data_IF_317878601456
#
_entry.id   IF_317878601456
#
_cell.length_a   1.000
_cell.length_b   1.000
_cell.length_c   1.000
_cell.angle_alpha   90.00
_cell.angle_beta   90.00
_cell.angle_gamma   90.00
#
_symmetry.space_group_name_H-M   'P 1'
#
loop_
_entity.id
_entity.type
_entity.pdbx_description
1 polymer ?
#
# COMPACT_ATOMS: atom_id res chain seq x y z
N UNK A 1 -60.02 60.01 35.02
CA UNK A 1 -58.11 59.75 35.53
C UNK A 1 -58.45 58.90 36.96
N UNK A 2 -57.03 57.87 36.37
CA UNK A 2 -56.09 57.97 35.51
C UNK A 2 -55.84 56.26 35.20
N UNK A 3 -56.09 56.11 33.83
CA UNK A 3 -55.57 54.65 33.12
C UNK A 3 -54.37 54.87 32.95
N UNK A 4 -53.20 55.73 32.87
CA UNK A 4 -52.21 56.36 32.40
C UNK A 4 -50.92 55.28 33.47
N UNK A 5 -51.06 54.70 34.68
CA UNK A 5 -50.39 54.53 36.34
C UNK A 5 -49.97 52.80 35.63
N UNK A 6 -50.63 52.20 34.96
CA UNK A 6 -50.48 50.75 34.59
C UNK A 6 -49.44 50.24 33.40
N UNK A 7 -49.52 50.90 32.90
CA UNK A 7 -48.41 51.28 31.17
C UNK A 7 -46.76 51.14 31.62
N UNK A 8 -47.26 51.96 32.38
CA UNK A 8 -45.27 52.49 32.69
C UNK A 8 -44.46 51.45 33.53
N UNK A 9 -45.07 50.55 34.26
CA UNK A 9 -44.40 49.48 35.35
C UNK A 9 -44.32 48.45 34.66
N UNK A 10 -44.53 47.99 33.12
CA UNK A 10 -44.64 46.16 32.56
C UNK A 10 -43.44 46.57 31.50
N UNK A 11 -43.34 48.01 31.42
CA UNK A 11 -42.03 48.86 30.50
C UNK A 11 -40.72 48.40 31.29
N UNK A 12 -40.71 48.70 32.69
CA UNK A 12 -39.13 48.89 33.39
C UNK A 12 -38.52 47.60 33.75
N UNK A 13 -39.57 46.58 33.85
CA UNK A 13 -39.37 45.09 33.73
C UNK A 13 -38.41 44.28 32.65
N UNK A 14 -38.97 44.78 31.79
CA UNK A 14 -38.54 43.76 30.39
C UNK A 14 -37.10 44.30 30.15
N UNK A 15 -36.61 45.51 30.35
CA UNK A 15 -35.18 46.17 29.82
C UNK A 15 -33.88 45.88 30.83
N UNK A 16 -34.24 45.63 32.13
CA UNK A 16 -33.37 45.12 32.97
C UNK A 16 -33.10 43.83 32.96
N UNK A 17 -34.20 42.93 32.50
CA UNK A 17 -33.79 41.77 32.19
C UNK A 17 -33.00 41.08 30.98
N UNK A 18 -33.13 41.74 30.18
CA UNK A 18 -32.15 42.19 28.62
C UNK A 18 -30.31 42.38 28.70
N UNK A 19 -30.78 43.38 29.62
CA UNK A 19 -29.26 43.72 29.95
C UNK A 19 -28.26 43.44 30.69
N UNK A 20 -28.86 41.84 31.32
CA UNK A 20 -27.92 41.03 32.39
C UNK A 20 -27.24 40.60 31.57
N UNK A 21 -28.20 39.85 30.78
CA UNK A 21 -27.47 38.31 29.87
C UNK A 21 -27.33 39.10 28.45
N UNK A 22 -27.01 40.41 28.53
CA UNK A 22 -26.02 40.92 27.28
C UNK A 22 -24.77 41.12 27.49
N UNK A 23 -24.89 41.33 29.19
CA UNK A 23 -23.43 41.48 29.83
C UNK A 23 -22.56 40.59 30.22
N UNK A 24 -22.78 39.17 29.96
CA UNK A 24 -22.61 37.69 30.26
C UNK A 24 -22.09 37.05 29.40
N UNK A 25 -22.15 37.52 27.95
CA UNK A 25 -21.28 37.22 26.86
C UNK A 25 -19.81 37.64 26.12
N UNK A 26 -19.73 38.67 26.78
CA UNK A 26 -18.77 39.66 26.63
C UNK A 26 -17.10 39.53 27.18
N UNK A 27 -16.99 38.75 28.08
CA UNK A 27 -15.76 38.21 28.29
C UNK A 27 -14.95 36.58 28.09
N UNK A 28 -15.20 36.14 27.61
CA UNK A 28 -14.34 35.30 26.52
C UNK A 28 -13.22 35.40 26.01
N UNK A 29 -12.21 35.77 26.92
CA UNK A 29 -10.94 36.26 25.74
C UNK A 29 -10.92 34.84 25.32
N UNK A 30 -10.10 35.13 23.69
CA UNK A 30 -9.77 34.27 23.45
C UNK A 30 -8.82 33.67 23.82
N UNK A 31 -8.96 32.28 23.86
CA UNK A 31 -8.05 31.53 24.73
C UNK A 31 -6.76 31.49 24.07
N UNK A 32 -5.60 31.68 24.28
CA UNK A 32 -4.10 31.90 23.17
C UNK A 32 -4.43 30.51 22.79
N UNK A 33 -4.06 30.24 21.39
CA UNK A 33 -4.45 29.01 20.75
C UNK A 33 -3.16 28.68 20.83
N UNK A 34 -2.13 27.66 21.44
CA UNK A 34 -1.52 26.95 21.51
C UNK A 34 -0.83 26.88 20.68
N UNK A 35 0.24 26.70 20.08
CA UNK A 35 0.96 26.50 18.44
C UNK A 35 0.44 24.99 18.56
N UNK A 36 -0.55 24.83 17.05
CA UNK A 36 -0.61 23.62 16.52
C UNK A 36 0.40 23.03 15.91
N UNK A 37 1.24 22.06 17.13
CA UNK A 37 1.82 21.45 16.17
C UNK A 37 1.65 20.87 14.87
N UNK A 38 2.34 20.68 14.07
CA UNK A 38 2.33 20.46 13.05
C UNK A 38 1.50 18.98 12.82
N UNK A 39 0.33 19.12 11.68
CA UNK A 39 -0.40 17.90 12.16
C UNK A 39 0.81 16.83 11.87
N UNK A 40 0.83 15.56 12.88
CA UNK A 40 1.68 14.04 11.96
C UNK A 40 1.13 13.73 10.83
N UNK A 41 2.37 14.32 9.73
CA UNK A 41 2.38 13.78 8.50
C UNK A 41 2.01 12.29 8.23
N UNK A 42 0.47 11.91 8.18
CA UNK A 42 0.36 10.98 7.68
C UNK A 42 1.19 9.97 6.65
N UNK A 43 2.15 10.02 6.73
CA UNK A 43 3.55 9.01 6.23
C UNK A 43 2.60 7.96 5.90
N UNK A 44 2.03 7.91 4.70
CA UNK A 44 1.33 6.76 4.36
C UNK A 44 1.87 5.62 4.73
N UNK A 45 1.20 4.47 4.70
CA UNK A 45 1.75 3.01 4.85
C UNK A 45 2.49 2.63 3.37
N UNK A 46 3.27 2.22 3.33
CA UNK A 46 5.02 2.11 2.92
C UNK A 46 4.00 0.47 1.52
N UNK A 47 3.88 1.01 0.24
CA UNK A 47 3.72 0.26 -0.50
C UNK A 47 4.24 -0.38 -1.53
N UNK A 48 4.57 -1.51 -2.10
CA UNK A 48 4.76 -2.30 -3.07
C UNK A 48 3.68 -2.81 -4.28
N UNK A 49 3.73 -2.47 -4.83
CA UNK A 49 2.21 -2.88 -6.19
C UNK A 49 3.34 -3.73 -7.31
N UNK A 50 2.84 -4.47 -7.35
CA UNK A 50 2.91 -5.57 -8.98
C UNK A 50 2.47 -5.12 -10.07
N UNK A 51 3.34 -4.65 -11.01
CA UNK A 51 2.26 -4.58 -12.46
C UNK A 51 2.30 -5.25 -13.76
N UNK A 52 3.51 -5.98 -13.39
CA UNK A 52 3.49 -7.21 -14.42
C UNK A 52 4.66 -8.17 -13.81
N UNK A 53 4.27 -9.57 -14.49
CA UNK A 53 3.16 -10.05 -14.98
C UNK A 53 1.95 -10.14 -13.90
N UNK A 54 0.86 -9.81 -14.66
CA UNK A 54 -0.85 -9.97 -13.73
C UNK A 54 -1.36 -10.76 -14.21
N UNK A 55 -1.61 -11.88 -15.13
CA UNK A 55 -1.69 -12.76 -15.91
C UNK A 55 -1.10 -13.51 -16.67
N UNK A 56 -1.52 -14.76 -17.31
CA UNK A 56 -1.38 -15.20 -18.70
C UNK A 56 -0.83 -16.47 -18.49
N UNK A 57 -0.12 -17.20 -19.55
CA UNK A 57 0.94 -18.03 -20.22
C UNK A 57 2.50 -17.67 -20.56
N UNK A 58 3.10 -18.33 -19.53
CA UNK A 58 4.94 -17.93 -20.03
C UNK A 58 5.63 -19.00 -20.26
N UNK A 59 6.41 -18.77 -21.51
CA UNK A 59 7.07 -19.89 -21.94
C UNK A 59 8.62 -20.04 -20.79
N UNK A 60 8.75 -20.95 -20.43
CA UNK A 60 10.10 -21.49 -19.61
C UNK A 60 11.25 -21.23 -20.89
N UNK A 61 12.14 -20.32 -19.94
CA UNK A 61 13.38 -20.38 -21.14
C UNK A 61 13.72 -18.52 -21.34
N UNK A 62 11.75 -18.04 -21.54
CA UNK A 62 11.92 -17.02 -21.94
C UNK A 62 11.61 -15.78 -21.20
N UNK A 63 12.85 -14.63 -21.20
CA UNK A 63 13.34 -13.69 -20.45
C UNK A 63 11.61 -13.32 -20.13
N UNK A 64 11.18 -12.82 -18.93
CA UNK A 64 10.18 -11.78 -18.51
C UNK A 64 10.66 -10.99 -17.44
N UNK A 65 9.63 -9.73 -17.58
CA UNK A 65 10.30 -8.25 -17.10
C UNK A 65 9.25 -8.67 -15.98
N UNK A 66 9.61 -8.49 -14.50
CA UNK A 66 8.73 -8.19 -13.46
C UNK A 66 8.57 -6.70 -13.40
N UNK A 67 7.58 -5.75 -13.44
CA UNK A 67 7.13 -4.71 -13.09
C UNK A 67 6.50 -4.60 -11.65
N UNK A 68 7.06 -3.10 -10.93
CA UNK A 68 6.39 -2.77 -10.00
C UNK A 68 6.11 -1.55 -9.51
N UNK A 69 5.52 -0.82 -8.56
CA UNK A 69 5.58 0.57 -8.39
C UNK A 69 5.42 0.19 -6.83
N UNK A 70 6.61 1.28 -6.43
CA UNK A 70 6.37 1.77 -5.06
C UNK A 70 5.94 2.64 -4.54
N UNK A 71 5.44 2.98 -3.09
CA UNK A 71 4.75 4.37 -2.69
C UNK A 71 5.31 4.46 -1.19
N UNK A 72 5.82 5.56 -0.40
CA UNK A 72 6.25 5.60 0.77
C UNK A 72 7.12 4.38 1.15
N UNK A 73 8.22 4.08 0.32
CA UNK A 73 8.41 2.82 0.81
C UNK A 73 10.29 3.13 0.62
N UNK A 74 10.97 3.34 1.59
CA UNK A 74 12.58 3.98 1.27
C UNK A 74 13.56 2.76 1.51
N UNK A 75 13.03 1.69 1.67
CA UNK A 75 14.53 0.67 1.73
C UNK A 75 14.95 0.85 -0.02
N UNK A 76 16.20 0.82 -0.55
CA UNK A 76 16.86 0.65 -1.65
C UNK A 76 16.31 -0.74 -1.81
N UNK A 77 15.82 -1.39 -1.88
CA UNK A 77 15.81 -3.22 -2.30
C UNK A 77 14.53 -3.38 -1.75
N UNK A 78 14.05 -4.54 -2.85
CA UNK A 78 12.86 -5.31 -2.46
C UNK A 78 13.57 -6.91 -2.74
N UNK A 79 12.24 -8.12 -2.23
CA UNK A 79 12.36 -9.32 -3.00
C UNK A 79 11.97 -9.61 -3.76
N UNK A 80 12.13 -10.74 -4.57
CA UNK A 80 10.96 -11.54 -5.44
C UNK A 80 10.85 -12.91 -5.27
N UNK A 81 9.62 -13.31 -5.00
CA UNK A 81 9.64 -14.45 -4.99
C UNK A 81 8.63 -15.64 -6.23
N UNK A 82 8.41 -16.46 -6.47
CA UNK A 82 7.44 -17.30 -7.22
C UNK A 82 6.95 -17.95 -6.07
N UNK A 83 5.70 -17.97 -5.48
CA UNK A 83 4.89 -18.40 -5.05
C UNK A 83 3.88 -19.65 -6.07
N UNK A 84 3.29 -21.06 -5.48
CA UNK A 84 2.34 -21.30 -6.16
C UNK A 84 0.81 -21.49 -5.05
N UNK A 85 -0.02 -21.65 -5.63
CA UNK A 85 -1.22 -21.76 -4.65
C UNK A 85 -1.46 -23.01 -4.79
N UNK A 86 -1.68 -23.12 -3.52
CA UNK A 86 -1.87 -24.84 -2.93
C UNK A 86 -3.06 -25.37 -2.05
N UNK A 87 -4.25 -24.08 -2.07
CA UNK A 87 -5.45 -24.36 -1.29
C UNK A 87 -5.81 -23.08 -1.56
N UNK A 88 -7.31 -23.06 -1.35
CA UNK A 88 -8.36 -21.72 -1.12
C UNK A 88 -9.48 -21.50 -0.04
N UNK A 89 -9.49 -22.13 1.10
CA UNK A 89 -9.97 -21.40 1.80
C UNK A 89 -9.09 -22.03 4.05
N UNK A 90 -8.70 -20.92 4.12
CA UNK A 90 -8.14 -20.08 3.59
C UNK A 90 -6.98 -20.61 2.19
N UNK A 91 -6.87 -19.03 1.57
CA UNK A 91 -6.13 -19.40 0.67
C UNK A 91 -4.35 -19.59 1.14
N UNK A 92 -4.25 -20.26 0.56
CA UNK A 92 -2.61 -21.29 1.27
C UNK A 92 -1.70 -21.00 -0.16
N UNK A 93 0.11 -20.98 0.01
CA UNK A 93 0.89 -20.65 -0.69
C UNK A 93 1.84 -21.34 -0.53
N UNK A 94 2.62 -22.03 -1.35
CA UNK A 94 4.17 -22.72 -1.21
C UNK A 94 5.01 -21.77 -1.76
N UNK A 95 6.49 -22.07 -1.52
CA UNK A 95 7.44 -21.21 -2.25
C UNK A 95 8.00 -22.24 -3.04
N UNK A 96 7.91 -21.47 -4.31
CA UNK A 96 8.55 -22.47 -5.97
C UNK A 96 9.78 -22.18 -5.80
N UNK A 97 10.27 -20.69 -5.75
CA UNK A 97 11.75 -20.25 -5.85
C UNK A 97 11.98 -18.52 -5.47
N UNK A 98 12.72 -18.17 -4.90
CA UNK A 98 13.19 -17.24 -4.65
C UNK A 98 14.05 -16.31 -6.31
N UNK A 99 13.14 -15.42 -6.68
CA UNK A 99 13.87 -14.99 -7.66
C UNK A 99 15.12 -14.39 -7.46
N UNK A 100 14.84 -13.16 -6.95
CA UNK A 100 15.64 -12.23 -6.23
C UNK A 100 15.51 -12.50 -4.43
N UNK A 101 16.79 -12.42 -3.82
CA UNK A 101 16.54 -12.22 -2.29
C UNK A 101 16.51 -10.44 -2.31
N UNK A 102 17.98 -9.74 -2.90
CA UNK A 102 17.84 -8.81 -3.01
C UNK A 102 17.98 -8.34 -3.87
N UNK A 103 16.91 -7.23 -4.78
CA UNK A 103 17.41 -6.67 -5.97
C UNK A 103 16.93 -4.89 -5.74
N UNK A 104 17.48 -3.79 -6.54
CA UNK A 104 17.57 -2.72 -6.42
C UNK A 104 16.06 -2.37 -6.46
N UNK A 105 15.21 -1.27 -5.92
CA UNK A 105 13.70 -1.13 -5.65
C UNK A 105 14.08 0.20 -7.03
N UNK A 106 14.09 0.07 -8.34
CA UNK A 106 14.03 0.63 -9.59
C UNK A 106 12.85 0.45 -9.75
N UNK A 107 12.06 -0.43 -9.90
CA UNK A 107 10.84 -0.29 -10.65
C UNK A 107 10.71 -1.76 -11.29
N UNK A 108 11.86 -2.02 -11.83
CA UNK A 108 12.23 -3.67 -12.82
C UNK A 108 13.08 -4.78 -12.24
N UNK A 109 12.79 -5.99 -12.67
CA UNK A 109 13.77 -6.80 -12.25
C UNK A 109 13.55 -7.36 -13.31
N UNK A 110 14.13 -9.13 -14.11
CA UNK A 110 14.68 -9.66 -14.82
C UNK A 110 14.14 -11.32 -14.47
N UNK A 111 13.34 -11.65 -15.24
CA UNK A 111 12.96 -13.40 -14.75
C UNK A 111 13.14 -13.89 -15.67
N UNK A 112 14.06 -15.30 -15.65
CA UNK A 112 13.57 -16.39 -16.41
C UNK A 112 13.31 -17.60 -16.14
N UNK A 113 11.89 -18.36 -16.32
CA UNK A 113 11.07 -19.17 -15.89
C UNK A 113 12.08 -20.16 -15.81
N UNK A 114 12.51 -21.23 -14.94
CA UNK A 114 13.08 -22.21 -15.10
C UNK A 114 12.42 -23.51 -15.65
N UNK A 115 13.43 -24.19 -16.65
CA UNK A 115 12.24 -25.16 -17.22
C UNK A 115 11.85 -26.63 -16.68
N UNK A 116 12.28 -26.75 -15.40
CA UNK A 116 12.45 -27.69 -14.29
C UNK A 116 11.66 -27.27 -13.52
N UNK A 117 11.76 -26.81 -12.78
CA UNK A 117 11.23 -26.00 -11.52
C UNK A 117 9.77 -24.76 -11.39
N UNK A 118 9.91 -23.78 -12.57
CA UNK A 118 8.98 -22.92 -12.38
C UNK A 118 7.94 -23.37 -13.08
N UNK A 119 7.32 -24.33 -13.39
CA UNK A 119 6.60 -25.05 -14.35
C UNK A 119 4.74 -25.24 -13.65
N UNK A 120 3.97 -25.13 -14.57
CA UNK A 120 2.34 -25.94 -14.14
C UNK A 120 1.80 -24.31 -14.28
N UNK A 121 0.87 -24.76 -13.12
CA UNK A 121 -0.70 -23.52 -12.87
C UNK A 121 -0.50 -22.82 -11.70
N UNK A 122 -1.33 -21.94 -11.37
CA UNK A 122 -1.06 -21.39 -10.10
C UNK A 122 -0.23 -20.80 -9.58
N UNK A 123 0.75 -20.20 -10.28
CA UNK A 123 2.05 -19.52 -10.16
C UNK A 123 1.33 -17.77 -9.84
N UNK A 124 2.52 -17.01 -8.80
CA UNK A 124 2.48 -15.90 -8.84
C UNK A 124 3.65 -15.55 -8.22
N UNK A 125 3.67 -14.35 -8.99
CA UNK A 125 4.82 -13.57 -8.38
C UNK A 125 4.45 -12.78 -6.79
N UNK A 126 5.30 -12.62 -6.07
CA UNK A 126 5.11 -12.05 -4.85
C UNK A 126 6.55 -10.96 -4.39
N UNK A 127 5.92 -9.59 -4.26
CA UNK A 127 6.85 -9.05 -3.95
C UNK A 127 7.16 -8.78 -2.54
N UNK A 128 8.34 -8.94 -2.24
CA UNK A 128 8.56 -8.68 -0.47
C UNK A 128 9.64 -7.69 -0.35
N UNK A 129 9.13 -6.72 1.09
CA UNK A 129 9.68 -6.08 1.46
C UNK A 129 10.82 -6.33 2.12
N UNK A 130 12.40 -5.56 2.27
CA UNK A 130 13.12 -5.94 2.53
C UNK A 130 13.90 -4.61 3.45
N UNK A 131 14.20 -4.89 4.62
CA UNK A 131 15.20 -3.80 5.52
C UNK A 131 13.95 -3.58 6.01
N UNK A 132 12.53 -3.41 6.05
CA UNK A 132 10.98 -2.69 6.52
C UNK A 132 10.76 -3.69 7.65
N UNK A 133 10.44 -3.23 8.70
CA UNK A 133 9.70 -3.91 9.87
C UNK A 133 8.54 -4.62 8.80
N UNK A 134 8.05 -5.72 8.83
CA UNK A 134 6.91 -6.54 7.85
C UNK A 134 5.94 -5.84 8.41
N UNK A 135 5.02 -5.17 9.27
CA UNK A 135 3.94 -4.68 9.48
C UNK A 135 3.99 -3.03 9.34
N UNK A 136 5.24 -2.39 8.59
CA UNK A 136 5.47 -1.36 8.02
C UNK A 136 4.88 -1.27 6.72
N UNK A 137 5.44 -2.13 5.58
CA UNK A 137 5.04 -2.63 4.70
C UNK A 137 4.33 -3.52 3.74
N UNK A 138 3.39 -3.14 2.82
CA UNK A 138 2.12 -4.11 2.18
C UNK A 138 2.76 -4.20 1.11
N UNK A 139 2.87 -5.98 0.63
CA UNK A 139 3.11 -6.01 -0.50
C UNK A 139 2.12 -7.03 -1.30
N UNK A 140 1.54 -6.47 -2.47
CA UNK A 140 0.03 -6.60 -3.10
C UNK A 140 -0.76 -6.68 -2.59
N UNK A 141 -2.09 -6.72 -2.72
CA UNK A 141 -3.52 -6.84 -1.69
C UNK A 141 -3.47 -7.13 -0.78
N UNK A 142 -3.51 -6.43 0.54
CA UNK A 142 -3.58 -7.24 1.40
C UNK A 142 -3.22 -8.69 2.09
N UNK A 143 -1.63 -8.92 1.62
CA UNK A 143 -0.73 -9.98 1.70
C UNK A 143 -1.27 -11.38 0.41
N UNK A 144 -2.06 -11.14 -0.68
CA UNK A 144 -2.42 -12.02 -1.45
C UNK A 144 -1.57 -11.75 -2.49
N UNK A 145 -0.68 -12.43 -3.07
CA UNK A 145 -0.23 -12.34 -4.78
C UNK A 145 -0.86 -11.81 -5.70
N UNK A 146 -0.73 -10.69 -6.53
CA UNK A 146 -1.43 -10.29 -7.39
C UNK A 146 -1.48 -10.65 -8.89
N UNK A 147 -0.60 -11.26 -9.16
CA UNK A 147 -0.20 -12.51 -10.28
C UNK A 147 -1.00 -13.53 -9.92
N UNK A 148 -1.68 -13.89 -11.41
CA UNK A 148 -1.74 -15.34 -11.55
C UNK A 148 -1.59 -15.82 -13.37
N UNK A 149 -0.43 -16.67 -12.83
CA UNK A 149 0.41 -17.14 -14.28
C UNK A 149 0.67 -18.51 -14.18
N UNK A 150 1.01 -18.84 -15.54
CA UNK A 150 0.87 -20.47 -16.03
C UNK A 150 2.29 -20.07 -16.64
N UNK A 151 3.19 -21.69 -15.92
CA UNK A 151 4.65 -21.50 -16.84
C UNK A 151 4.42 -22.50 -17.60
N UNK A 152 4.88 -22.65 -19.09
CA UNK A 152 4.89 -24.15 -19.57
C UNK A 152 6.18 -24.23 -20.33
N UNK A 153 6.58 -25.70 -20.79
CA UNK A 153 7.64 -25.85 -21.10
C UNK A 153 7.03 -26.12 -22.75
N UNK A 154 7.11 -25.36 -23.88
CA UNK A 154 7.71 -26.03 -25.08
C UNK A 154 8.76 -26.59 -25.54
N UNK A 155 10.09 -26.57 -24.91
CA UNK A 155 10.91 -26.50 -25.66
C UNK A 155 11.73 -25.82 -26.47
N UNK A 156 10.91 -24.91 -26.96
CA UNK A 156 11.63 -23.74 -28.17
C UNK A 156 13.21 -23.27 -27.44
N UNK A 157 12.93 -22.92 -25.92
CA UNK A 157 14.01 -22.23 -25.29
C UNK A 157 15.38 -23.10 -24.60
N UNK A 158 14.50 -24.43 -24.66
CA UNK A 158 16.01 -25.13 -23.48
C UNK A 158 16.98 -25.29 -23.88
N UNK A 159 17.48 -24.71 -25.04
CA UNK A 159 19.37 -24.46 -25.70
C UNK A 159 20.09 -23.12 -24.65
N UNK A 160 18.82 -22.12 -24.64
CA UNK A 160 18.85 -20.73 -24.58
C UNK A 160 18.87 -20.65 -22.59
N UNK A 161 17.79 -21.24 -21.69
CA UNK A 161 17.64 -21.56 -20.76
C UNK A 161 18.59 -21.02 -19.19
N UNK A 162 19.76 -22.44 -19.65
CA UNK A 162 20.63 -21.39 -18.62
C UNK A 162 21.45 -20.53 -18.50
N UNK A 163 21.64 -20.07 -20.17
CA UNK A 163 22.28 -18.83 -20.12
C UNK A 163 21.61 -17.59 -19.33
N UNK A 164 19.87 -17.41 -20.09
CA UNK A 164 18.93 -16.53 -19.21
C UNK A 164 19.22 -16.75 -17.76
N UNK A 165 19.26 -17.93 -16.98
CA UNK A 165 18.95 -18.03 -15.48
C UNK A 165 20.59 -17.55 -15.33
N UNK A 166 21.83 -17.40 -16.08
CA UNK A 166 22.71 -16.55 -15.39
C UNK A 166 22.94 -15.09 -15.85
N UNK A 167 21.87 -14.98 -16.63
CA UNK A 167 22.07 -13.52 -16.76
C UNK A 167 20.83 -13.18 -15.95
N UNK A 168 19.86 -13.75 -15.35
CA UNK A 168 18.80 -13.51 -14.25
C UNK A 168 19.54 -13.19 -12.74
N UNK A 169 20.77 -13.76 -12.69
CA UNK A 169 21.59 -14.09 -11.25
C UNK A 169 22.31 -12.72 -12.01
N UNK A 170 22.80 -12.46 -12.46
CA UNK A 170 23.61 -11.22 -12.76
C UNK A 170 23.11 -9.47 -12.80
N UNK A 171 21.92 -10.01 -12.94
CA UNK A 171 20.66 -8.73 -13.09
C UNK A 171 19.98 -7.97 -11.86
N UNK A 172 19.76 -9.26 -11.06
CA UNK A 172 19.46 -9.35 -10.05
C UNK A 172 20.06 -9.12 -8.63
N UNK A 173 21.00 -8.54 -8.60
CA UNK A 173 22.16 -8.17 -7.55
C UNK A 173 21.64 -6.28 -6.53
#
# INVERSE_FOLDING_TARGET
MNRFAHVWFAIAFVLTGVFVVSLLLATREPTPEAPIAPLPTEEGEASLTLLSPTSGTLEAGQTQTVLWESKSYTSPFIGINLIRKVGDTPARYELVRVIAEKTKNDGSAVWVPAPTTDLGEGLSIELVCVGVRKEACRAGNDGAPTSKIAVINTGRFANTASAYQAIERLNNK
#
